data_IF_808648649047
#
_entry.id   IF_808648649047
#
_cell.length_a   1.000
_cell.length_b   1.000
_cell.length_c   1.000
_cell.angle_alpha   90.00
_cell.angle_beta   90.00
_cell.angle_gamma   90.00
#
_symmetry.space_group_name_H-M   'P 1'
#
loop_
_entity.id
_entity.type
_entity.pdbx_description
1 polymer ?
#
# COMPACT_ATOMS: atom_id res chain seq x y z
N UNK A 1 2.73 14.49 -0.80
CA UNK A 1 2.19 13.66 -2.12
C UNK A 1 3.51 12.62 -1.20
N UNK A 2 2.70 11.52 -1.24
CA UNK A 2 3.22 9.92 -0.72
C UNK A 2 4.63 9.35 -1.36
N UNK A 3 4.51 9.48 -2.80
CA UNK A 3 5.62 9.28 -3.77
C UNK A 3 6.86 10.20 -3.78
N UNK A 4 7.91 9.44 -3.51
CA UNK A 4 9.25 10.24 -3.68
C UNK A 4 9.57 10.32 -2.69
N UNK A 5 8.75 10.07 -1.10
CA UNK A 5 9.45 10.44 0.13
C UNK A 5 10.75 9.34 0.36
N UNK A 6 11.27 9.82 1.50
CA UNK A 6 12.31 8.93 2.30
C UNK A 6 11.70 6.75 2.51
N UNK A 7 10.37 6.69 2.48
CA UNK A 7 9.89 5.87 2.63
C UNK A 7 9.46 4.76 0.84
N UNK A 8 8.86 6.06 0.23
CA UNK A 8 9.05 5.24 -1.07
C UNK A 8 10.38 4.97 -1.68
N UNK A 9 11.67 5.33 -1.09
CA UNK A 9 12.60 4.94 -1.65
C UNK A 9 12.66 3.52 -0.70
N UNK A 10 12.81 3.38 0.68
CA UNK A 10 12.99 2.24 1.53
C UNK A 10 12.27 0.97 0.65
N UNK A 11 11.13 1.46 0.02
CA UNK A 11 9.67 0.59 -0.36
C UNK A 11 10.75 -0.66 -1.51
N UNK A 12 11.04 0.44 -2.24
CA UNK A 12 11.76 0.50 -3.66
C UNK A 12 12.93 -0.72 -3.69
N UNK A 13 13.53 -0.59 -2.54
CA UNK A 13 15.20 -0.86 -2.06
C UNK A 13 14.81 -2.27 -1.89
N UNK A 14 13.45 -2.05 -1.01
CA UNK A 14 12.92 -3.67 -0.44
C UNK A 14 12.32 -4.37 -1.41
N UNK A 15 11.42 -4.09 -2.26
CA UNK A 15 11.29 -4.82 -3.47
C UNK A 15 12.12 -5.13 -4.68
N UNK A 16 13.34 -4.68 -4.80
CA UNK A 16 14.55 -4.99 -5.92
C UNK A 16 15.26 -6.21 -5.09
N UNK A 17 15.56 -6.15 -3.46
CA UNK A 17 16.32 -6.88 -2.50
C UNK A 17 15.62 -8.50 -2.78
N UNK A 18 14.32 -8.56 -2.87
CA UNK A 18 13.54 -9.56 -2.26
C UNK A 18 14.61 -10.75 -3.44
N UNK A 19 15.06 -11.41 -3.14
CA UNK A 19 15.55 -12.35 -3.21
C UNK A 19 15.18 -14.00 -3.84
N UNK A 20 14.51 -14.21 -4.51
CA UNK A 20 14.23 -15.49 -5.55
C UNK A 20 13.89 -15.89 -6.58
N UNK A 21 15.06 -15.10 -7.25
CA UNK A 21 15.62 -15.63 -8.86
C UNK A 21 17.16 -14.83 -9.08
N UNK A 22 18.22 -16.11 -8.20
CA UNK A 22 19.18 -15.95 -9.02
C UNK A 22 20.48 -15.08 -10.19
N UNK A 23 19.44 -15.48 -11.07
CA UNK A 23 19.67 -15.60 -12.60
C UNK A 23 19.54 -14.27 -13.24
N UNK A 24 18.26 -13.26 -12.45
CA UNK A 24 18.15 -11.78 -12.63
C UNK A 24 18.88 -10.28 -11.65
N UNK A 25 20.03 -10.73 -11.00
CA UNK A 25 20.52 -10.12 -9.69
C UNK A 25 21.21 -9.19 -9.96
N UNK A 26 22.14 -9.47 -10.93
CA UNK A 26 23.02 -7.91 -11.86
C UNK A 26 22.13 -6.86 -12.51
N UNK A 27 20.85 -7.71 -13.36
CA UNK A 27 20.41 -6.97 -14.19
C UNK A 27 19.34 -5.53 -12.76
N UNK A 28 18.66 -6.40 -12.19
CA UNK A 28 18.50 -5.90 -11.09
C UNK A 28 18.43 -5.03 -10.02
N UNK A 29 20.00 -5.11 -10.36
CA UNK A 29 20.65 -3.77 -9.52
C UNK A 29 21.74 -2.83 -9.90
N UNK A 30 21.92 -3.24 -11.22
CA UNK A 30 21.58 -1.95 -12.72
C UNK A 30 20.52 -1.07 -12.80
N UNK A 31 20.15 -2.36 -12.96
CA UNK A 31 18.24 -1.22 -13.06
C UNK A 31 17.70 -0.31 -11.83
N UNK A 32 18.02 -0.85 -10.41
CA UNK A 32 18.17 -0.57 -8.95
C UNK A 32 18.92 1.09 -9.02
N UNK A 33 19.95 1.18 -9.07
CA UNK A 33 20.91 2.35 -9.36
C UNK A 33 20.16 3.44 -10.01
N UNK A 34 20.40 3.02 -11.63
CA UNK A 34 19.02 4.12 -12.63
C UNK A 34 18.36 3.98 -12.15
N UNK A 35 17.17 3.35 -11.65
CA UNK A 35 16.17 3.95 -11.08
C UNK A 35 15.80 4.44 -10.40
N UNK A 36 16.54 4.77 -9.04
CA UNK A 36 16.52 5.02 -8.05
C UNK A 36 17.56 6.56 -8.14
N UNK A 37 18.67 6.56 -8.24
CA UNK A 37 19.62 7.57 -8.72
C UNK A 37 18.87 8.68 -10.40
N UNK A 38 18.57 8.22 -11.01
CA UNK A 38 18.73 9.24 -12.22
C UNK A 38 16.60 9.19 -12.76
N UNK A 39 16.41 8.10 -12.11
CA UNK A 39 14.73 7.95 -12.97
C UNK A 39 13.58 9.15 -11.74
N UNK A 40 14.23 8.83 -10.44
CA UNK A 40 13.01 9.29 -9.51
C UNK A 40 13.66 10.65 -9.32
N UNK A 41 14.51 10.64 -9.14
CA UNK A 41 14.96 12.30 -8.68
C UNK A 41 14.71 13.49 -9.61
N UNK A 42 14.71 12.72 -11.23
CA UNK A 42 14.48 13.98 -12.15
C UNK A 42 13.59 13.93 -12.62
N UNK A 43 12.04 12.99 -11.88
CA UNK A 43 11.08 13.48 -12.29
C UNK A 43 9.86 13.82 -11.34
N UNK A 44 9.09 14.62 -11.42
CA UNK A 44 8.18 15.19 -10.24
C UNK A 44 6.75 14.62 -10.84
N UNK A 45 6.86 14.28 -11.98
CA UNK A 45 5.46 13.91 -12.38
C UNK A 45 5.10 12.38 -12.26
N UNK A 46 4.02 11.76 -12.06
CA UNK A 46 3.28 10.77 -11.59
C UNK A 46 3.61 9.89 -13.19
N UNK A 47 3.60 10.44 -14.28
CA UNK A 47 4.20 9.45 -15.65
C UNK A 47 5.32 9.95 -16.23
N UNK A 48 5.49 8.70 -17.15
CA UNK A 48 6.96 9.02 -17.77
C UNK A 48 6.06 8.39 -19.34
N UNK A 49 6.72 8.71 -20.22
CA UNK A 49 6.79 8.57 -21.76
C UNK A 49 7.38 7.31 -22.11
N UNK A 50 7.33 6.67 -22.93
CA UNK A 50 8.27 5.44 -23.27
C UNK A 50 10.07 5.55 -24.30
N UNK A 51 9.26 7.10 -24.84
CA UNK A 51 10.34 7.65 -25.48
C UNK A 51 11.57 7.92 -24.61
N UNK A 52 11.11 8.89 -23.34
CA UNK A 52 11.70 9.57 -22.48
C UNK A 52 12.38 8.19 -21.54
N UNK A 53 12.32 7.14 -20.89
CA UNK A 53 12.90 6.07 -20.79
C UNK A 53 13.64 4.92 -21.43
N UNK A 54 13.50 5.14 -23.19
CA UNK A 54 14.80 4.43 -24.02
C UNK A 54 15.46 5.52 -23.87
N UNK A 55 15.17 6.64 -24.02
CA UNK A 55 16.11 7.89 -24.69
C UNK A 55 16.95 8.85 -23.98
N UNK A 56 16.60 9.06 -22.60
CA UNK A 56 16.73 9.72 -21.42
C UNK A 56 17.47 8.79 -20.96
N UNK A 57 17.29 7.78 -20.29
CA UNK A 57 17.31 6.76 -19.47
C UNK A 57 18.04 5.34 -19.64
N UNK A 58 18.14 5.30 -20.77
CA UNK A 58 18.34 4.48 -21.66
C UNK A 58 17.94 2.93 -21.19
N UNK A 59 16.54 2.54 -21.24
CA UNK A 59 16.52 1.47 -20.63
C UNK A 59 15.90 0.83 -21.80
N UNK A 60 16.07 0.11 -21.43
CA UNK A 60 15.35 -1.35 -23.19
C UNK A 60 13.96 -2.10 -23.16
N UNK A 61 13.44 -2.37 -23.58
CA UNK A 61 12.07 -2.94 -23.62
C UNK A 61 12.03 -4.24 -22.15
N UNK A 62 13.04 -5.03 -22.04
CA UNK A 62 13.26 -5.61 -21.00
C UNK A 62 13.32 -4.85 -19.73
N UNK A 63 13.76 -4.34 -19.51
CA UNK A 63 13.91 -3.57 -18.21
C UNK A 63 12.79 -2.76 -18.11
N UNK A 64 12.37 -2.10 -19.22
CA UNK A 64 10.71 -1.77 -19.09
C UNK A 64 9.89 -3.29 -18.01
N UNK A 65 9.79 -3.77 -19.08
CA UNK A 65 8.57 -5.36 -18.78
C UNK A 65 9.18 -5.38 -17.35
N UNK A 66 10.90 -5.33 -16.77
CA UNK A 66 10.81 -6.03 -15.34
C UNK A 66 10.35 -4.85 -14.31
N UNK A 67 10.60 -3.74 -14.96
CA UNK A 67 9.73 -2.59 -13.88
C UNK A 67 8.59 -2.66 -13.69
N UNK A 68 8.04 -2.77 -14.82
CA UNK A 68 6.09 -3.24 -14.74
C UNK A 68 5.90 -4.56 -13.80
N UNK A 69 6.77 -5.70 -14.01
CA UNK A 69 6.71 -6.84 -13.44
C UNK A 69 6.84 -6.81 -11.36
N UNK A 70 7.77 -6.12 -11.23
CA UNK A 70 8.02 -5.64 -10.02
C UNK A 70 7.18 -5.07 -9.53
N UNK A 71 6.34 -3.86 -10.28
CA UNK A 71 5.12 -3.23 -9.61
C UNK A 71 5.79 -1.80 -9.40
N UNK A 72 6.52 -1.46 -10.07
CA UNK A 72 7.21 -0.07 -10.12
C UNK A 72 6.87 0.83 -11.20
N UNK A 73 6.34 0.79 -11.99
CA UNK A 73 5.40 1.08 -13.40
C UNK A 73 4.51 0.02 -13.37
N UNK A 74 3.53 1.11 -14.11
CA UNK A 74 1.74 0.57 -14.29
C UNK A 74 1.56 1.43 -15.81
N UNK A 75 1.45 0.46 -17.15
CA UNK A 75 0.49 0.91 -18.17
C UNK A 75 -0.55 2.29 -18.07
N UNK A 76 -0.65 3.14 -19.01
CA UNK A 76 -1.49 4.09 -18.62
C UNK A 76 -2.31 4.32 -19.99
N UNK A 77 -1.41 4.61 -20.87
CA UNK A 77 -2.03 4.68 -22.30
C UNK A 77 -0.90 4.65 -23.28
N UNK A 78 -1.38 4.73 -24.44
CA UNK A 78 0.13 3.99 -25.63
C UNK A 78 1.22 5.04 -24.96
N UNK A 79 2.02 3.80 -24.88
CA UNK A 79 3.36 4.59 -24.99
C UNK A 79 3.94 5.36 -23.83
N UNK A 80 3.05 5.02 -22.57
CA UNK A 80 2.78 6.00 -20.99
C UNK A 80 2.76 4.94 -20.08
N UNK A 81 3.16 4.87 -18.90
CA UNK A 81 3.31 4.48 -17.75
C UNK A 81 3.25 5.22 -16.99
N UNK A 82 2.85 4.79 -15.24
CA UNK A 82 2.79 5.55 -14.17
C UNK A 82 3.73 5.33 -13.73
N UNK A 83 4.10 5.97 -12.75
CA UNK A 83 4.94 5.14 -11.50
C UNK A 83 3.98 4.63 -10.53
N UNK A 84 4.61 3.71 -9.65
CA UNK A 84 3.18 2.43 -8.36
C UNK A 84 4.06 2.15 -7.55
N UNK A 85 3.58 2.49 -6.51
CA UNK A 85 3.92 1.84 -5.41
C UNK A 85 3.86 -0.08 -5.42
N UNK A 86 5.41 -0.26 -5.27
CA UNK A 86 5.10 -2.12 -5.34
C UNK A 86 4.03 -2.65 -4.25
N UNK A 87 3.61 -3.67 -4.87
CA UNK A 87 2.78 -4.51 -3.50
C UNK A 87 1.20 -3.55 -2.89
N UNK A 88 0.96 -2.48 -3.34
CA UNK A 88 -0.09 -1.76 -3.12
C UNK A 88 -1.70 -2.31 -3.60
N UNK A 89 -1.14 -2.85 -4.70
CA UNK A 89 -2.80 -3.62 -4.42
C UNK A 89 -3.42 -4.84 -3.81
N UNK A 90 -2.28 -5.91 -3.10
CA UNK A 90 -2.65 -6.93 -2.18
C UNK A 90 -2.58 -5.99 -0.80
N UNK A 91 -1.79 -4.95 -0.49
CA UNK A 91 -2.32 -3.81 0.42
C UNK A 91 -3.66 -3.73 0.90
N UNK A 92 -4.09 -3.06 -0.26
CA UNK A 92 -5.38 -2.09 -0.33
C UNK A 92 -6.39 -3.22 -0.43
N UNK A 93 -6.18 -4.51 -1.10
CA UNK A 93 -7.12 -5.72 -1.01
C UNK A 93 -7.25 -6.10 1.06
N UNK A 94 -5.91 -6.10 1.24
CA UNK A 94 -5.91 -6.90 3.15
C UNK A 94 -6.66 -5.61 3.62
N UNK A 95 -6.57 -4.36 3.39
CA UNK A 95 -7.48 -3.22 4.30
C UNK A 95 -8.54 -3.29 3.36
N UNK A 96 -9.06 -3.85 2.78
CA UNK A 96 -10.82 -3.94 2.52
C UNK A 96 -11.16 -4.87 3.50
N UNK A 97 -10.10 -6.05 3.08
CA UNK A 97 -10.79 -7.36 4.01
C UNK A 97 -10.70 -7.52 5.40
N UNK A 98 -9.65 -6.70 6.22
CA UNK A 98 -9.58 -6.30 7.43
C UNK A 98 -11.04 -5.49 7.89
N UNK A 99 -11.29 -4.29 7.14
CA UNK A 99 -12.31 -3.43 7.29
C UNK A 99 -13.59 -4.06 7.25
N UNK A 100 -14.27 -4.91 6.17
CA UNK A 100 -15.23 -5.85 6.13
C UNK A 100 -15.18 -6.67 7.53
N UNK A 101 -13.98 -7.54 8.10
CA UNK A 101 -13.90 -8.23 9.24
C UNK A 101 -14.51 -7.53 10.22
N UNK A 102 -14.04 -6.53 10.81
CA UNK A 102 -14.32 -5.26 11.33
C UNK A 102 -15.33 -5.19 11.68
N UNK A 103 -15.67 -4.39 10.66
CA UNK A 103 -17.58 -4.06 10.71
C UNK A 103 -18.82 -5.31 11.07
N UNK A 104 -18.20 -6.69 10.30
CA UNK A 104 -19.05 -7.80 10.47
C UNK A 104 -19.02 -8.04 11.89
N UNK A 105 -17.72 -7.75 12.58
CA UNK A 105 -17.81 -8.33 14.41
C UNK A 105 -18.42 -7.26 14.97
N UNK A 106 -18.21 -5.76 15.27
CA UNK A 106 -19.17 -5.41 15.02
C UNK A 106 -20.84 -5.13 15.11
N UNK A 107 -21.07 -5.48 13.89
CA UNK A 107 -22.55 -5.06 13.51
C UNK A 107 -23.06 -6.53 14.07
N UNK A 108 -22.09 -7.83 14.46
CA UNK A 108 -23.31 -8.97 15.28
C UNK A 108 -23.47 -8.85 16.59
N UNK A 109 -23.22 -7.32 16.99
CA UNK A 109 -23.38 -7.09 18.78
C UNK A 109 -24.90 -6.50 18.38
N UNK A 110 -25.58 -6.75 19.86
CA UNK A 110 -26.74 -5.75 19.83
C UNK A 110 -27.01 -4.43 19.79
N UNK A 111 -25.94 -3.71 20.11
CA UNK A 111 -26.01 -2.38 20.09
C UNK A 111 -24.72 -1.87 19.33
N UNK A 112 -24.03 -2.91 17.77
CA UNK A 112 -23.32 -2.28 17.14
C UNK A 112 -22.22 -1.41 17.53
N UNK A 113 -21.76 -2.20 19.18
CA UNK A 113 -20.24 -1.40 19.65
C UNK A 113 -19.79 -2.27 20.27
N UNK A 114 -18.51 -1.98 20.55
CA UNK A 114 -17.78 -3.07 21.82
C UNK A 114 -16.42 -1.97 22.33
N UNK A 115 -16.27 -1.81 23.92
CA UNK A 115 -15.15 -1.92 24.74
C UNK A 115 -14.08 -1.86 23.99
N UNK A 116 -13.08 -1.00 23.56
CA UNK A 116 -11.75 -0.90 22.68
C UNK A 116 -11.04 -2.07 23.61
N UNK A 117 -10.97 -1.98 24.98
CA UNK A 117 -10.08 -3.28 25.63
C UNK A 117 -10.72 -4.58 25.32
N UNK A 118 -11.95 -4.51 24.94
CA UNK A 118 -12.40 -6.18 24.90
C UNK A 118 -11.74 -6.69 22.89
N UNK A 119 -11.97 -5.27 22.33
CA UNK A 119 -12.07 -5.11 20.91
C UNK A 119 -10.05 -5.47 20.71
N UNK A 120 -9.70 -5.17 21.61
CA UNK A 120 -7.80 -5.45 21.12
C UNK A 120 -7.99 -6.59 21.38
N UNK A 121 -8.47 -7.11 22.22
CA UNK A 121 -7.57 -8.95 23.05
C UNK A 121 -8.70 -9.90 22.00
N UNK A 122 -9.33 -9.37 20.82
CA UNK A 122 -9.64 -10.47 20.37
C UNK A 122 -8.69 -10.40 18.80
N UNK A 123 -8.47 -12.06 18.91
CA UNK A 123 -7.31 -12.23 18.41
C UNK A 123 -7.25 -12.01 16.43
N UNK A 124 -6.75 -10.82 16.20
CA UNK A 124 -6.99 -10.14 14.54
C UNK A 124 -5.70 -10.54 13.77
N UNK A 125 -5.06 -10.94 14.60
CA UNK A 125 -3.26 -11.07 13.99
C UNK A 125 -3.19 -12.00 12.51
N UNK A 126 -4.18 -13.27 12.09
CA UNK A 126 -4.93 -13.85 10.84
C UNK A 126 -5.50 -13.23 9.84
N UNK A 127 -6.06 -11.68 10.20
CA UNK A 127 -6.56 -11.14 9.24
C UNK A 127 -6.23 -9.45 9.20
N UNK A 128 -5.07 -8.83 10.19
CA UNK A 128 -5.03 -7.68 9.63
C UNK A 128 -3.53 -7.99 9.65
N UNK A 129 -2.76 -7.76 8.66
CA UNK A 129 -1.08 -7.36 8.53
C UNK A 129 -0.54 -6.42 9.63
N UNK A 130 -1.37 -5.26 9.59
CA UNK A 130 -0.55 -4.05 10.23
C UNK A 130 -1.09 -3.69 11.62
N UNK A 131 -1.45 -4.80 12.36
CA UNK A 131 -2.08 -4.67 13.94
C UNK A 131 -2.99 -3.94 14.02
N UNK A 132 -3.94 -4.58 15.90
CA UNK A 132 -4.95 -3.81 15.62
C UNK A 132 -5.21 -2.36 15.47
N UNK A 133 -4.13 -1.56 16.04
CA UNK A 133 -4.40 -0.12 16.40
C UNK A 133 -4.41 0.76 15.37
N UNK A 134 -3.84 0.15 14.22
CA UNK A 134 -3.69 0.84 12.75
C UNK A 134 -5.11 0.84 12.30
N UNK A 135 -5.77 -1.11 11.87
CA UNK A 135 -7.06 -1.11 10.76
C UNK A 135 -8.12 -0.25 12.34
N UNK A 136 -8.39 0.01 13.18
CA UNK A 136 -8.85 0.94 14.19
C UNK A 136 -8.97 2.47 13.44
N UNK A 137 -7.91 2.68 13.22
CA UNK A 137 -7.60 4.44 13.56
C UNK A 137 -8.11 4.46 11.86
N UNK A 138 -7.94 3.38 10.87
CA UNK A 138 -8.42 3.41 9.57
C UNK A 138 -10.06 3.26 9.03
N UNK A 139 -10.39 2.31 10.36
CA UNK A 139 -11.85 2.93 9.93
C UNK A 139 -12.37 3.77 10.80
N UNK A 140 -12.01 4.35 11.62
CA UNK A 140 -12.53 5.90 11.95
C UNK A 140 -11.50 6.95 11.21
N UNK A 141 -10.88 6.53 10.01
CA UNK A 141 -10.41 7.44 9.43
C UNK A 141 -11.23 7.66 8.07
N UNK A 142 -12.06 6.40 8.28
CA UNK A 142 -12.85 5.52 6.59
C UNK A 142 -13.97 6.53 6.61
N UNK A 143 -14.53 6.97 8.13
CA UNK A 143 -15.89 7.18 8.75
C UNK A 143 -16.77 6.07 8.94
N UNK A 144 -15.90 4.79 8.95
CA UNK A 144 -16.88 3.63 8.94
C UNK A 144 -17.59 3.42 10.71
N UNK A 145 -16.25 3.77 11.43
CA UNK A 145 -16.77 3.76 13.09
C UNK A 145 -16.27 4.87 13.79
N UNK A 146 -17.13 5.31 14.86
CA UNK A 146 -16.67 6.08 15.91
C UNK A 146 -16.15 5.69 17.06
N UNK A 147 -14.80 6.38 17.59
CA UNK A 147 -14.75 6.34 19.28
C UNK A 147 -15.76 7.24 20.48
N UNK A 148 -16.43 6.50 21.00
CA UNK A 148 -17.45 6.99 22.12
C UNK A 148 -16.99 6.80 23.48
N UNK A 149 -16.63 8.37 24.16
CA UNK A 149 -15.96 7.71 25.02
C UNK A 149 -16.91 7.92 26.39
N UNK A 150 -16.77 6.80 27.45
CA UNK A 150 -17.40 6.63 28.26
C UNK A 150 -17.25 6.27 29.75
N UNK A 151 -17.86 6.46 30.61
CA UNK A 151 -17.29 6.74 32.12
C UNK A 151 -16.73 5.61 32.86
N UNK A 152 -16.88 4.18 31.59
CA UNK A 152 -15.99 2.91 32.03
C UNK A 152 -15.35 2.68 31.25
N UNK A 153 -14.65 3.25 30.09
CA UNK A 153 -13.77 3.41 28.98
C UNK A 153 -14.25 3.90 27.93
N UNK A 154 -13.37 3.77 26.39
CA UNK A 154 -13.88 3.93 25.05
C UNK A 154 -14.41 3.14 24.48
N UNK A 155 -15.30 3.13 23.77
CA UNK A 155 -15.88 2.11 23.22
C UNK A 155 -15.88 2.87 21.29
N UNK A 156 -15.92 1.53 20.57
CA UNK A 156 -16.14 1.63 18.99
C UNK A 156 -17.21 1.21 18.52
N UNK A 157 -17.84 1.76 17.77
CA UNK A 157 -19.37 1.83 17.46
C UNK A 157 -19.64 1.84 15.77
N UNK A 158 -19.69 1.00 15.02
CA UNK A 158 -20.39 1.94 13.60
C UNK A 158 -20.65 2.85 13.46
N UNK A 159 -20.12 3.66 12.51
CA UNK A 159 -20.84 4.52 12.12
C UNK A 159 -21.99 5.13 10.98
N UNK A 160 -22.95 5.98 10.79
CA UNK A 160 -24.07 5.55 10.52
C UNK A 160 -23.88 5.39 9.01
N UNK A 161 -24.94 4.32 8.19
CA UNK A 161 -24.27 3.71 7.26
C UNK A 161 -24.52 5.04 6.07
N UNK A 162 -23.62 5.22 5.31
CA UNK A 162 -24.04 6.26 4.04
C UNK A 162 -25.23 6.10 3.30
N UNK A 163 -26.17 6.42 3.40
CA UNK A 163 -27.40 6.47 2.29
C UNK A 163 -26.98 6.97 1.00
#
# INVERSE_FOLDING_TARGET
>A
MLMFTNDYHLLIERQLNDNNLSSLSIEKNRLKQRFIQDLLPNNICLSIDKYTLENKFQLNLNDIHLLIQLGLLLPKQCDQYWFSIPNLAPFITCLEKSRRTLLQMLSRRTYKEIPMNEFQLRDMKKKCLLGFVYHIHDLIGANLAHIIDTPTGSIVKIGPEKV
#
